data_IF_963408529755
#
_entry.id   IF_963408529755
#
_cell.length_a   1.000
_cell.length_b   1.000
_cell.length_c   1.000
_cell.angle_alpha   90.00
_cell.angle_beta   90.00
_cell.angle_gamma   90.00
#
_symmetry.space_group_name_H-M   'P 1'
#
loop_
_entity.id
_entity.type
_entity.pdbx_description
1 polymer ?
#
# COMPACT_ATOMS: atom_id res chain seq x y z
N UNK A 1 -61.23 -1.33 -68.20
CA UNK A 1 -61.57 0.27 -68.79
C UNK A 1 -62.83 0.62 -69.12
N UNK A 2 -63.49 1.65 -68.56
CA UNK A 2 -64.87 2.29 -68.89
C UNK A 2 -64.52 2.71 -70.25
N UNK A 3 -65.78 3.05 -70.94
CA UNK A 3 -65.81 4.10 -72.14
C UNK A 3 -65.04 5.24 -71.99
N UNK A 4 -63.96 5.26 -72.99
CA UNK A 4 -63.48 6.89 -72.95
C UNK A 4 -62.31 6.90 -71.92
N UNK A 5 -61.95 6.21 -70.98
CA UNK A 5 -60.95 5.95 -69.92
C UNK A 5 -59.52 5.51 -70.58
N UNK A 6 -58.32 6.29 -70.39
CA UNK A 6 -57.08 6.40 -71.11
C UNK A 6 -56.29 5.71 -70.31
N UNK A 7 -56.73 5.77 -68.73
CA UNK A 7 -55.49 5.26 -67.80
C UNK A 7 -56.50 4.74 -66.66
N UNK A 8 -55.82 3.95 -65.82
CA UNK A 8 -56.62 3.27 -64.51
C UNK A 8 -55.22 3.21 -63.48
N UNK A 9 -55.34 3.74 -62.15
CA UNK A 9 -54.15 3.28 -61.51
C UNK A 9 -54.60 2.27 -60.63
N UNK A 10 -53.62 1.48 -60.30
CA UNK A 10 -53.41 -0.12 -59.58
C UNK A 10 -52.80 0.51 -58.34
N UNK A 11 -53.88 0.11 -57.35
CA UNK A 11 -52.96 0.91 -55.69
C UNK A 11 -52.44 -0.95 -55.08
N UNK A 12 -51.14 -0.85 -54.91
CA UNK A 12 -50.94 -2.27 -54.26
C UNK A 12 -49.95 -1.65 -53.02
N UNK A 13 -50.43 -2.13 -51.64
CA UNK A 13 -50.35 -1.95 -50.80
C UNK A 13 -48.80 -2.39 -50.18
N UNK A 14 -47.65 -2.04 -49.78
CA UNK A 14 -46.28 -2.43 -49.44
C UNK A 14 -46.50 -2.82 -48.17
N UNK A 15 -46.78 -4.11 -47.47
CA UNK A 15 -46.43 -4.28 -45.75
C UNK A 15 -45.25 -3.40 -45.53
N UNK A 16 -45.49 -2.80 -44.62
CA UNK A 16 -44.25 -2.10 -43.45
C UNK A 16 -44.03 -2.81 -42.34
N UNK A 17 -42.88 -2.99 -41.40
CA UNK A 17 -42.81 -3.46 -40.85
C UNK A 17 -41.09 -2.94 -40.32
N UNK A 18 -40.92 -3.36 -39.11
CA UNK A 18 -39.86 -2.65 -38.49
C UNK A 18 -38.53 -3.67 -38.40
N UNK A 19 -38.15 -4.41 -39.11
CA UNK A 19 -37.13 -5.82 -39.66
C UNK A 19 -36.71 -5.17 -40.37
N UNK A 20 -35.23 -5.21 -40.38
CA UNK A 20 -34.50 -5.03 -41.30
C UNK A 20 -34.09 -6.28 -42.36
N UNK A 21 -34.24 -5.84 -43.67
CA UNK A 21 -33.77 -7.07 -44.91
C UNK A 21 -33.63 -6.24 -46.19
N UNK A 22 -32.89 -6.97 -47.14
CA UNK A 22 -32.15 -6.22 -48.02
C UNK A 22 -33.30 -6.06 -49.00
N UNK A 23 -33.26 -5.10 -49.82
CA UNK A 23 -34.11 -4.41 -51.09
C UNK A 23 -34.48 -5.46 -51.77
N UNK A 24 -35.95 -5.63 -52.03
CA UNK A 24 -36.42 -6.67 -52.40
C UNK A 24 -37.10 -6.33 -53.49
N UNK A 25 -37.88 -7.17 -54.16
CA UNK A 25 -38.32 -6.85 -56.01
C UNK A 25 -39.45 -7.87 -55.91
N UNK A 26 -40.29 -7.39 -56.68
CA UNK A 26 -41.79 -8.39 -57.12
C UNK A 26 -42.05 -7.51 -58.86
N UNK A 27 -42.45 -8.11 -59.51
CA UNK A 27 -43.19 -8.19 -60.76
C UNK A 27 -44.72 -7.93 -61.13
N UNK A 28 -45.11 -6.77 -61.74
CA UNK A 28 -46.60 -6.80 -61.36
C UNK A 28 -46.50 -7.05 -63.30
N UNK A 29 -47.19 -8.55 -63.60
CA UNK A 29 -47.72 -8.47 -64.77
C UNK A 29 -49.02 -8.27 -65.06
N UNK A 30 -49.41 -7.75 -66.35
CA UNK A 30 -50.81 -7.17 -67.24
C UNK A 30 -50.47 -8.61 -67.77
N UNK A 31 -51.66 -9.13 -67.84
CA UNK A 31 -52.55 -9.94 -68.48
C UNK A 31 -54.23 -9.81 -69.15
N UNK A 32 -54.49 -10.25 -70.23
CA UNK A 32 -55.78 -9.80 -70.45
C UNK A 32 -56.39 -10.78 -70.06
N UNK A 33 -57.64 -10.38 -70.07
CA UNK A 33 -59.05 -10.87 -68.76
C UNK A 33 -59.08 -12.07 -69.84
N UNK A 34 -60.02 -13.40 -69.40
CA UNK A 34 -60.36 -14.58 -70.24
C UNK A 34 -61.40 -13.85 -71.18
N UNK A 35 -61.32 -14.53 -72.43
CA UNK A 35 -62.68 -13.70 -73.50
C UNK A 35 -62.10 -12.65 -73.73
N UNK A 36 -61.06 -11.74 -73.69
CA UNK A 36 -60.84 -9.94 -74.34
C UNK A 36 -59.71 -10.42 -75.36
N UNK A 37 -59.03 -11.58 -75.67
CA UNK A 37 -57.88 -11.44 -76.95
C UNK A 37 -58.27 -11.26 -77.59
N UNK A 38 -59.20 -11.06 -78.50
CA UNK A 38 -59.67 -10.53 -79.64
C UNK A 38 -60.04 -9.22 -79.76
N UNK A 39 -60.06 -8.27 -78.32
CA UNK A 39 -61.13 -6.99 -78.49
C UNK A 39 -59.69 -5.81 -77.82
N UNK A 40 -58.43 -6.69 -77.30
CA UNK A 40 -57.65 -5.65 -76.92
C UNK A 40 -56.18 -6.42 -77.10
N UNK A 41 -54.73 -5.58 -77.43
CA UNK A 41 -53.52 -6.09 -77.21
C UNK A 41 -52.82 -5.49 -76.43
N UNK A 42 -51.83 -6.20 -75.68
CA UNK A 42 -51.29 -5.79 -74.73
C UNK A 42 -49.76 -5.41 -75.33
N UNK A 43 -49.59 -4.17 -74.70
CA UNK A 43 -48.47 -3.13 -75.48
C UNK A 43 -46.96 -4.09 -74.95
N UNK A 44 -45.90 -2.92 -75.44
CA UNK A 44 -44.60 -3.32 -75.68
C UNK A 44 -44.27 -3.49 -73.73
N UNK A 45 -45.00 -2.59 -73.01
CA UNK A 45 -44.13 -2.96 -71.61
C UNK A 45 -45.46 -3.43 -71.09
N UNK A 46 -45.59 -4.91 -70.17
CA UNK A 46 -46.61 -5.88 -70.21
C UNK A 46 -45.74 -5.86 -68.44
N UNK A 47 -44.67 -5.88 -68.24
CA UNK A 47 -43.99 -6.41 -66.63
C UNK A 47 -43.49 -5.15 -65.84
N UNK A 48 -44.42 -4.79 -65.60
CA UNK A 48 -43.29 -3.56 -64.29
C UNK A 48 -42.78 -4.13 -63.13
N UNK A 49 -41.51 -3.87 -63.40
CA UNK A 49 -40.52 -4.24 -61.97
C UNK A 49 -40.61 -3.22 -60.68
N UNK A 50 -40.83 -3.48 -59.59
CA UNK A 50 -41.43 -2.92 -58.28
C UNK A 50 -39.98 -3.43 -57.20
N UNK A 51 -39.19 -2.09 -57.07
CA UNK A 51 -38.45 -2.68 -55.66
C UNK A 51 -38.72 -1.98 -54.63
N UNK A 52 -38.90 -2.65 -53.52
CA UNK A 52 -39.24 -1.84 -52.12
C UNK A 52 -37.34 -2.18 -51.76
N UNK A 53 -37.78 -0.83 -51.11
CA UNK A 53 -36.12 -0.11 -50.33
C UNK A 53 -36.32 -0.04 -48.88
N UNK A 54 -35.96 -0.66 -48.66
CA UNK A 54 -35.52 -0.82 -46.72
C UNK A 54 -35.37 0.17 -46.01
N UNK A 55 -36.21 0.78 -45.36
CA UNK A 55 -35.75 2.36 -44.49
C UNK A 55 -35.75 1.94 -42.88
N UNK A 56 -34.94 0.68 -42.49
CA UNK A 56 -34.80 0.30 -41.08
C UNK A 56 -33.49 0.55 -41.02
N UNK A 57 -33.21 0.70 -39.79
CA UNK A 57 -31.66 1.24 -39.29
C UNK A 57 -31.72 0.05 -37.83
N UNK A 58 -31.04 -0.70 -38.47
CA UNK A 58 -30.47 -2.08 -37.64
C UNK A 58 -29.45 -1.68 -36.55
N UNK A 59 -29.10 -0.52 -36.73
CA UNK A 59 -27.85 0.13 -35.86
C UNK A 59 -26.47 -0.46 -36.13
N UNK A 60 -25.79 0.17 -35.36
CA UNK A 60 -24.24 0.24 -35.19
C UNK A 60 -23.70 -0.19 -33.27
N UNK A 61 -23.06 -1.44 -33.08
CA UNK A 61 -23.15 -2.15 -31.75
C UNK A 61 -21.90 -1.95 -31.22
N UNK A 62 -21.66 -1.19 -30.36
CA UNK A 62 -19.76 -1.04 -29.89
C UNK A 62 -20.24 -1.03 -28.43
N UNK A 63 -18.80 -1.24 -27.70
CA UNK A 63 -18.52 -0.92 -26.22
C UNK A 63 -19.07 0.66 -25.40
N UNK A 64 -19.28 0.86 -24.84
CA UNK A 64 -19.42 2.18 -24.14
C UNK A 64 -18.09 2.93 -23.83
N UNK A 65 -17.33 2.29 -23.66
CA UNK A 65 -15.89 2.30 -22.98
C UNK A 65 -15.25 1.29 -23.49
N UNK A 66 -14.20 1.95 -23.93
CA UNK A 66 -12.59 1.01 -24.55
C UNK A 66 -12.04 0.66 -23.72
N UNK A 67 -12.09 1.08 -22.15
CA UNK A 67 -11.20 0.66 -20.90
C UNK A 67 -12.36 0.68 -19.77
N UNK A 68 -12.15 -0.53 -19.53
CA UNK A 68 -13.31 -0.47 -18.08
C UNK A 68 -12.26 -0.88 -16.79
N UNK A 69 -12.48 -0.46 -15.38
CA UNK A 69 -11.81 -0.41 -14.79
C UNK A 69 -12.38 -1.05 -13.21
N UNK A 70 -12.39 -2.12 -12.94
CA UNK A 70 -13.02 -3.17 -11.98
C UNK A 70 -11.92 -3.31 -10.71
N UNK A 71 -12.55 -3.55 -9.62
CA UNK A 71 -11.54 -4.23 -8.42
C UNK A 71 -11.56 -5.86 -8.32
N UNK A 72 -11.06 -6.26 -7.85
CA UNK A 72 -11.01 -7.49 -7.69
C UNK A 72 -11.84 -8.11 -7.05
N UNK A 73 -12.42 -7.86 -5.72
CA UNK A 73 -13.09 -7.64 -4.96
C UNK A 73 -14.48 -7.62 -5.42
N UNK A 74 -15.19 -7.43 -6.72
CA UNK A 74 -16.57 -6.83 -7.55
C UNK A 74 -17.07 -8.00 -7.60
N UNK A 75 -16.53 -9.25 -8.03
CA UNK A 75 -17.21 -10.27 -8.45
C UNK A 75 -17.76 -10.59 -9.35
N UNK A 76 -18.25 -9.46 -10.40
CA UNK A 76 -18.67 -9.45 -11.91
C UNK A 76 -18.10 -7.60 -12.09
N UNK A 77 -17.70 -8.18 -13.39
CA UNK A 77 -17.27 -7.27 -14.71
C UNK A 77 -18.52 -6.67 -14.99
N UNK A 78 -19.28 -5.87 -15.20
CA UNK A 78 -20.18 -4.85 -15.77
C UNK A 78 -19.45 -4.28 -17.05
N UNK A 79 -19.89 -4.83 -18.47
CA UNK A 79 -19.71 -4.49 -19.59
C UNK A 79 -20.72 -3.84 -20.33
N UNK A 80 -21.09 -2.32 -21.02
CA UNK A 80 -21.81 -2.03 -21.57
C UNK A 80 -21.43 -2.02 -22.93
N UNK A 81 -22.39 -2.68 -23.69
CA UNK A 81 -22.89 -2.09 -24.98
C UNK A 81 -24.07 -1.26 -24.95
N UNK A 82 -23.42 -0.31 -26.41
CA UNK A 82 -24.37 0.71 -26.89
C UNK A 82 -24.88 0.14 -28.49
N UNK A 83 -26.20 0.49 -28.30
CA UNK A 83 -26.89 0.25 -30.09
C UNK A 83 -27.39 1.51 -30.45
N UNK A 84 -26.52 2.79 -31.49
CA UNK A 84 -26.33 3.72 -31.58
C UNK A 84 -26.38 3.83 -33.18
N UNK A 85 -27.24 5.11 -33.92
CA UNK A 85 -28.13 4.73 -35.22
C UNK A 85 -28.50 3.84 -36.02
N UNK A 86 -29.32 3.62 -34.71
CA UNK A 86 -30.67 3.08 -35.31
C UNK A 86 -31.01 1.82 -34.05
N UNK A 87 -32.13 1.35 -34.28
CA UNK A 87 -32.88 0.33 -32.85
C UNK A 87 -33.72 -0.33 -33.51
N UNK A 88 -33.65 -0.46 -34.72
CA UNK A 88 -35.14 -1.05 -36.13
C UNK A 88 -34.79 -2.65 -35.88
N UNK A 89 -36.31 -3.55 -35.69
CA UNK A 89 -35.29 -4.98 -35.64
C UNK A 89 -34.66 -5.15 -34.69
N UNK A 90 -34.54 -6.72 -34.80
CA UNK A 90 -33.67 -7.93 -33.59
C UNK A 90 -32.66 -7.79 -34.22
N UNK A 91 -31.66 -7.38 -33.34
CA UNK A 91 -30.19 -7.96 -33.79
C UNK A 91 -29.50 -8.60 -32.65
N UNK A 92 -28.45 -9.51 -32.97
CA UNK A 92 -27.50 -9.90 -32.58
C UNK A 92 -26.27 -9.86 -32.37
N UNK A 93 -25.38 -9.91 -31.46
CA UNK A 93 -24.07 -9.96 -31.75
C UNK A 93 -23.28 -11.36 -30.97
N UNK A 94 -22.24 -12.14 -31.19
CA UNK A 94 -21.33 -12.81 -30.52
C UNK A 94 -20.23 -11.90 -29.73
N UNK A 95 -20.10 -12.27 -28.25
CA UNK A 95 -18.99 -11.89 -27.88
C UNK A 95 -17.53 -12.89 -27.33
N UNK A 96 -16.32 -12.76 -27.09
CA UNK A 96 -15.29 -13.91 -26.49
C UNK A 96 -14.54 -12.70 -25.27
N UNK A 97 -13.80 -13.32 -24.89
CA UNK A 97 -12.81 -13.54 -23.50
C UNK A 97 -11.41 -13.45 -24.53
N UNK A 98 -10.50 -12.56 -24.19
CA UNK A 98 -9.08 -12.99 -24.41
C UNK A 98 -8.39 -12.16 -23.64
N UNK A 99 -7.39 -13.31 -23.29
CA UNK A 99 -6.08 -12.91 -22.19
C UNK A 99 -4.77 -11.95 -22.91
N UNK A 100 -4.74 -11.36 -21.75
CA UNK A 100 -3.44 -10.16 -22.17
C UNK A 100 -2.77 -10.80 -20.79
N UNK A 101 -2.74 -10.27 -19.50
CA UNK A 101 -1.82 -10.13 -18.55
C UNK A 101 -2.62 -11.39 -17.49
N UNK A 102 -4.09 -10.98 -17.10
CA UNK A 102 -5.19 -12.27 -16.49
C UNK A 102 -5.35 -13.05 -17.25
N UNK A 103 -5.01 -14.16 -16.57
CA UNK A 103 -5.42 -15.78 -17.68
C UNK A 103 -6.82 -16.27 -17.53
N UNK A 104 -7.32 -16.34 -18.13
CA UNK A 104 -8.63 -17.32 -17.79
C UNK A 104 -8.70 -18.72 -16.61
N UNK A 105 -10.02 -18.26 -16.37
CA UNK A 105 -10.29 -19.40 -14.86
C UNK A 105 -9.02 -19.69 -14.09
N UNK A 106 -8.55 -18.27 -14.18
CA UNK A 106 -7.27 -18.03 -12.93
C UNK A 106 -8.19 -16.48 -11.79
N UNK A 107 -7.97 -15.70 -13.05
CA UNK A 107 -8.39 -14.35 -12.51
C UNK A 107 -9.37 -13.68 -12.74
N UNK A 108 -10.18 -14.67 -14.14
CA UNK A 108 -11.82 -14.00 -14.19
C UNK A 108 -12.36 -15.45 -15.20
N UNK A 109 -13.70 -15.62 -14.87
CA UNK A 109 -14.18 -16.95 -15.59
C UNK A 109 -14.39 -16.44 -17.30
N UNK A 110 -13.50 -17.12 -18.11
CA UNK A 110 -13.40 -16.86 -19.53
C UNK A 110 -14.78 -17.44 -20.18
N UNK A 111 -14.69 -16.88 -21.73
CA UNK A 111 -15.89 -17.52 -22.69
C UNK A 111 -16.62 -16.53 -23.61
N UNK A 112 -17.42 -17.04 -24.21
CA UNK A 112 -18.15 -16.04 -24.98
C UNK A 112 -19.51 -16.12 -24.61
N UNK A 113 -20.23 -15.49 -25.48
CA UNK A 113 -21.99 -15.45 -25.61
C UNK A 113 -22.55 -14.57 -26.83
N UNK A 114 -23.87 -14.92 -26.80
CA UNK A 114 -24.71 -14.44 -28.02
C UNK A 114 -25.39 -13.15 -27.09
N UNK A 115 -25.55 -11.58 -27.40
CA UNK A 115 -26.29 -10.56 -26.58
C UNK A 115 -27.20 -10.20 -28.04
N UNK A 116 -28.48 -10.17 -27.67
CA UNK A 116 -29.53 -10.22 -28.36
C UNK A 116 -30.00 -8.63 -27.87
N UNK A 117 -30.56 -7.53 -29.14
CA UNK A 117 -31.00 -6.74 -29.06
C UNK A 117 -33.02 -6.64 -29.45
N UNK A 118 -33.53 -6.56 -28.69
CA UNK A 118 -34.95 -6.55 -29.55
C UNK A 118 -35.30 -5.23 -30.13
N UNK A 119 -36.18 -4.95 -30.38
CA UNK A 119 -36.92 -3.98 -31.67
C UNK A 119 -36.45 -2.66 -30.71
N UNK A 120 -35.88 -1.71 -30.22
CA UNK A 120 -35.79 -0.19 -29.83
C UNK A 120 -35.10 -0.32 -28.54
N UNK A 121 -34.19 -1.45 -28.41
CA UNK A 121 -33.25 -1.86 -27.16
C UNK A 121 -31.66 -1.18 -27.74
N UNK A 122 -31.26 -0.34 -26.67
CA UNK A 122 -30.34 0.73 -27.00
C UNK A 122 -28.95 0.42 -26.27
N UNK A 123 -29.25 -0.69 -24.79
CA UNK A 123 -28.32 -0.99 -23.67
C UNK A 123 -28.69 -2.72 -23.64
N UNK A 124 -27.24 -2.78 -23.75
CA UNK A 124 -26.85 -4.39 -23.03
C UNK A 124 -25.52 -4.73 -22.17
N UNK A 125 -25.75 -5.57 -20.92
CA UNK A 125 -24.81 -5.55 -19.96
C UNK A 125 -24.37 -7.01 -20.09
N UNK A 126 -22.86 -7.20 -20.55
CA UNK A 126 -22.02 -8.33 -20.33
C UNK A 126 -21.50 -8.67 -18.38
N UNK A 127 -21.92 -9.26 -18.50
CA UNK A 127 -21.78 -9.67 -16.62
C UNK A 127 -20.72 -10.88 -16.78
N UNK A 128 -19.23 -10.74 -16.62
CA UNK A 128 -18.29 -11.32 -16.60
C UNK A 128 -17.32 -11.41 -15.14
N UNK A 129 -17.41 -13.03 -14.67
CA UNK A 129 -17.27 -13.38 -13.50
C UNK A 129 -15.74 -12.52 -13.12
N UNK A 130 -15.71 -12.03 -12.21
CA UNK A 130 -13.82 -11.83 -11.69
C UNK A 130 -13.66 -12.71 -10.34
N UNK A 131 -12.72 -13.44 -10.49
CA UNK A 131 -11.74 -14.46 -9.49
C UNK A 131 -11.49 -13.43 -8.42
N UNK A 132 -11.97 -13.53 -7.06
CA UNK A 132 -11.12 -12.80 -6.30
C UNK A 132 -10.06 -14.33 -5.53
N UNK A 133 -8.72 -13.73 -5.51
CA UNK A 133 -8.41 -14.67 -4.66
C UNK A 133 -7.26 -14.23 -3.26
N UNK A 134 -6.68 -14.44 -2.53
CA UNK A 134 -5.89 -13.49 -1.36
C UNK A 134 -4.48 -13.15 -1.93
N UNK A 135 -3.95 -13.42 -2.82
CA UNK A 135 -2.42 -13.18 -3.29
C UNK A 135 -2.73 -12.12 -3.83
N UNK A 136 -1.96 -10.92 -2.90
CA UNK A 136 -1.49 -10.09 -3.67
C UNK A 136 -0.83 -9.99 -4.88
N UNK A 137 -1.36 -9.12 -6.35
CA UNK A 137 -1.00 -9.31 -7.23
C UNK A 137 -0.90 -8.03 -7.87
N UNK A 138 -0.07 -7.66 -9.15
CA UNK A 138 -0.64 -6.52 -9.66
C UNK A 138 -1.80 -6.20 -10.45
N UNK A 139 -1.90 -5.20 -10.71
CA UNK A 139 -2.95 -4.55 -12.23
C UNK A 139 -2.85 -5.42 -12.93
N UNK A 140 -4.38 -6.55 -13.33
CA UNK A 140 -3.87 -7.62 -14.33
C UNK A 140 -5.00 -7.13 -15.38
N UNK A 141 -5.02 -7.50 -16.86
CA UNK A 141 -6.03 -7.46 -17.62
C UNK A 141 -6.35 -8.13 -18.76
N UNK A 142 -7.63 -7.89 -19.48
CA UNK A 142 -8.07 -8.94 -20.56
C UNK A 142 -9.14 -8.01 -21.44
N UNK A 143 -8.80 -8.54 -22.32
CA UNK A 143 -9.97 -8.34 -23.40
C UNK A 143 -11.21 -8.69 -23.78
N UNK A 144 -12.34 -8.24 -24.17
CA UNK A 144 -13.59 -8.64 -24.34
C UNK A 144 -14.09 -8.05 -26.41
N UNK A 145 -14.06 -9.20 -27.08
CA UNK A 145 -14.05 -8.63 -28.87
C UNK A 145 -15.53 -9.10 -28.82
N UNK A 146 -16.09 -8.21 -29.98
CA UNK A 146 -17.62 -8.05 -30.41
C UNK A 146 -17.55 -9.08 -31.90
N UNK A 147 -17.77 -9.73 -32.52
CA UNK A 147 -17.75 -10.19 -33.61
C UNK A 147 -19.24 -11.33 -34.50
N UNK A 148 -19.37 -11.05 -35.15
CA UNK A 148 -19.90 -11.88 -36.19
C UNK A 148 -21.34 -11.33 -36.09
N UNK A 149 -21.98 -9.70 -36.15
CA UNK A 149 -23.22 -9.25 -36.20
C UNK A 149 -24.29 -10.00 -37.02
N UNK A 150 -25.10 -9.61 -36.65
CA UNK A 150 -26.67 -10.39 -37.17
C UNK A 150 -28.02 -9.56 -37.09
N UNK A 151 -28.47 -9.71 -37.93
CA UNK A 151 -29.83 -8.93 -38.06
C UNK A 151 -30.14 -7.39 -38.76
N UNK A 152 -28.47 -7.35 -39.57
CA UNK A 152 -28.46 -6.14 -40.47
C UNK A 152 -27.29 -4.84 -39.57
N UNK A 153 -27.66 -5.56 -38.14
CA UNK A 153 -26.48 -4.49 -37.43
C UNK A 153 -24.71 -4.55 -37.91
N UNK A 154 -24.24 -3.41 -37.55
CA UNK A 154 -22.48 -3.44 -37.69
C UNK A 154 -21.78 -3.05 -36.72
N UNK A 155 -20.22 -3.53 -36.40
CA UNK A 155 -19.79 -3.19 -35.27
C UNK A 155 -19.22 -1.90 -35.96
N UNK A 156 -19.47 -0.99 -34.58
CA UNK A 156 -18.34 0.47 -34.00
C UNK A 156 -17.29 0.35 -33.91
N UNK A 157 -16.94 1.48 -33.69
CA UNK A 157 -15.53 1.57 -33.54
C UNK A 157 -14.87 1.07 -32.46
N UNK A 158 -15.56 0.88 -31.05
CA UNK A 158 -15.45 0.29 -29.98
C UNK A 158 -16.00 -0.82 -30.21
N UNK A 159 -15.67 -1.88 -30.96
CA UNK A 159 -15.87 -3.27 -31.02
C UNK A 159 -14.90 -4.34 -30.01
N UNK A 160 -14.05 -3.92 -29.18
CA UNK A 160 -12.78 -4.36 -28.28
C UNK A 160 -12.70 -3.55 -27.01
N UNK A 161 -13.00 -3.43 -26.11
CA UNK A 161 -12.43 -3.45 -24.97
C UNK A 161 -11.52 -3.73 -24.00
N UNK A 162 -11.28 -3.14 -22.74
CA UNK A 162 -10.28 -3.81 -22.56
C UNK A 162 -10.69 -3.74 -20.64
N UNK A 163 -10.82 -4.76 -20.25
CA UNK A 163 -11.14 -4.98 -18.67
C UNK A 163 -9.46 -4.73 -17.54
N UNK A 164 -9.72 -3.95 -16.75
CA UNK A 164 -8.42 -4.12 -16.03
C UNK A 164 -8.99 -4.40 -14.32
N UNK A 165 -8.23 -5.44 -14.09
CA UNK A 165 -8.32 -5.72 -12.70
C UNK A 165 -7.48 -4.73 -11.68
N UNK A 166 -7.91 -4.24 -10.68
CA UNK A 166 -7.30 -3.40 -9.99
C UNK A 166 -7.39 -4.24 -8.46
N UNK A 167 -6.26 -4.77 -7.68
CA UNK A 167 -5.75 -5.74 -6.93
C UNK A 167 -6.25 -4.88 -5.86
N UNK A 168 -7.24 -5.14 -4.91
CA UNK A 168 -7.74 -4.31 -3.77
C UNK A 168 -7.41 -5.07 -2.19
N UNK A 169 -6.81 -6.23 -2.38
CA UNK A 169 -5.92 -7.50 -1.66
C UNK A 169 -5.29 -6.66 -0.71
N UNK A 170 -5.51 -5.45 0.14
CA UNK A 170 -4.64 -4.75 1.29
C UNK A 170 -4.75 -5.40 2.15
N UNK A 171 -5.09 -6.81 2.55
CA UNK A 171 -4.89 -8.17 3.67
C UNK A 171 -3.04 -7.96 3.94
N UNK A 172 -2.87 -8.33 3.16
CA UNK A 172 -0.87 -8.06 3.28
C UNK A 172 -0.39 -6.93 4.15
N UNK A 173 -0.96 -5.48 3.83
CA UNK A 173 -0.59 -4.82 4.66
C UNK A 173 -1.69 -4.63 5.94
N UNK A 174 -2.34 -4.98 6.39
CA UNK A 174 -3.35 -5.11 7.57
C UNK A 174 -2.96 -6.15 8.32
N UNK A 175 -2.10 -7.27 7.65
CA UNK A 175 -1.62 -8.49 8.09
C UNK A 175 -0.49 -8.03 8.61
N UNK A 176 0.32 -7.89 7.65
CA UNK A 176 1.59 -7.12 8.29
C UNK A 176 1.64 -5.68 9.58
N UNK A 177 0.92 -5.04 9.21
CA UNK A 177 0.31 -3.76 10.22
C UNK A 177 -0.18 -4.55 11.71
N UNK A 178 -0.95 -5.35 11.71
CA UNK A 178 -0.99 -5.72 12.76
C UNK A 178 -0.13 -7.43 13.41
N UNK A 179 0.62 -7.53 12.39
CA UNK A 179 1.83 -8.37 13.03
C UNK A 179 3.33 -7.86 13.33
N UNK A 180 3.38 -6.44 12.86
CA UNK A 180 4.15 -5.29 13.50
C UNK A 180 3.98 -4.99 14.77
N UNK A 181 2.09 -5.00 14.55
CA UNK A 181 1.60 -4.15 16.17
C UNK A 181 2.05 -5.28 17.02
N UNK A 182 1.47 -6.77 16.88
CA UNK A 182 1.66 -7.74 17.77
C UNK A 182 3.20 -7.83 17.82
N UNK A 183 4.15 -7.64 17.16
CA UNK A 183 5.93 -7.99 17.30
C UNK A 183 6.22 -7.25 18.64
N UNK A 184 5.79 -5.68 17.71
CA UNK A 184 6.30 -4.65 18.92
C UNK A 184 5.82 -4.48 20.32
N UNK A 185 4.22 -5.35 20.41
CA UNK A 185 3.67 -5.46 21.99
C UNK A 185 4.08 -6.81 22.53
N UNK A 186 5.09 -7.52 21.54
CA UNK A 186 5.39 -8.72 22.03
C UNK A 186 6.96 -8.54 22.67
N UNK A 187 8.04 -7.97 21.78
CA UNK A 187 9.22 -7.51 22.21
C UNK A 187 8.94 -6.15 23.20
N UNK A 188 7.91 -5.35 23.29
CA UNK A 188 7.73 -4.59 24.80
C UNK A 188 7.22 -5.44 26.10
N UNK A 189 6.50 -6.61 26.18
CA UNK A 189 6.66 -7.53 26.71
C UNK A 189 8.02 -8.64 27.08
N UNK A 190 8.09 -8.95 25.93
CA UNK A 190 9.77 -9.53 25.83
C UNK A 190 10.82 -8.93 26.82
N UNK A 191 10.86 -7.66 26.91
CA UNK A 191 11.92 -6.90 27.44
C UNK A 191 11.97 -6.82 29.03
N UNK A 192 10.60 -7.19 29.41
CA UNK A 192 10.23 -7.18 30.58
C UNK A 192 10.17 -8.52 31.54
N UNK A 193 10.66 -9.60 31.14
CA UNK A 193 10.55 -10.98 31.62
C UNK A 193 11.58 -11.87 31.42
N UNK A 194 13.03 -10.94 31.57
CA UNK A 194 14.20 -11.98 32.11
C UNK A 194 14.38 -12.70 33.68
N UNK A 195 14.15 -13.50 33.49
CA UNK A 195 14.64 -14.03 34.84
C UNK A 195 16.24 -13.75 35.41
N UNK A 196 16.89 -14.20 35.96
CA UNK A 196 18.04 -13.88 36.99
C UNK A 196 18.48 -15.14 35.95
N UNK A 197 18.16 -16.16 35.93
CA UNK A 197 18.94 -17.13 34.74
C UNK A 197 18.95 -17.00 33.93
N UNK A 198 18.13 -16.60 32.87
CA UNK A 198 18.10 -15.72 31.94
C UNK A 198 19.42 -14.64 31.35
N UNK A 199 19.24 -13.68 32.63
CA UNK A 199 20.57 -12.22 32.56
C UNK A 199 21.60 -13.16 32.68
N UNK A 200 22.00 -14.27 33.78
CA UNK A 200 23.23 -15.10 33.36
C UNK A 200 23.40 -15.35 32.12
N UNK A 201 22.25 -16.26 31.84
CA UNK A 201 22.31 -17.04 30.47
C UNK A 201 23.09 -15.90 29.41
N UNK A 202 22.09 -15.39 28.97
CA UNK A 202 22.38 -13.93 27.90
C UNK A 202 23.83 -12.99 28.28
N UNK A 203 24.60 -12.97 29.51
CA UNK A 203 25.24 -12.37 30.01
C UNK A 203 26.58 -13.54 29.49
N UNK A 204 26.25 -14.78 29.73
CA UNK A 204 27.38 -15.87 29.47
C UNK A 204 27.46 -16.08 27.93
N UNK A 205 26.87 -16.08 27.02
CA UNK A 205 26.42 -15.86 25.24
C UNK A 205 26.53 -15.02 24.82
N UNK A 206 27.54 -15.07 23.32
CA UNK A 206 27.41 -14.36 22.34
C UNK A 206 25.97 -14.16 21.82
N UNK A 207 25.52 -12.91 21.32
CA UNK A 207 24.20 -12.65 20.96
C UNK A 207 22.82 -13.50 21.60
N UNK A 208 22.75 -13.75 23.00
CA UNK A 208 21.79 -14.24 23.92
C UNK A 208 21.63 -15.54 23.67
N UNK A 209 22.90 -16.38 22.91
CA UNK A 209 22.72 -17.77 22.65
C UNK A 209 21.59 -17.34 21.24
N UNK A 210 21.48 -17.03 20.56
CA UNK A 210 21.61 -17.19 18.85
C UNK A 210 22.51 -17.20 17.97
N UNK A 211 23.56 -17.77 17.85
CA UNK A 211 24.59 -18.80 17.05
C UNK A 211 24.51 -18.38 15.39
N UNK A 212 23.07 -18.72 14.99
CA UNK A 212 22.79 -18.09 13.94
C UNK A 212 23.31 -17.12 13.17
N UNK A 213 22.47 -16.29 13.51
CA UNK A 213 22.36 -14.91 13.56
C UNK A 213 23.71 -14.24 13.88
N UNK A 214 25.03 -15.09 14.52
CA UNK A 214 26.31 -14.00 15.04
C UNK A 214 27.00 -13.50 13.94
N UNK A 215 27.30 -12.54 13.66
CA UNK A 215 28.26 -12.12 13.25
C UNK A 215 29.30 -11.58 14.25
N UNK A 216 30.72 -11.52 13.45
CA UNK A 216 32.48 -11.41 13.95
C UNK A 216 31.82 -10.21 14.91
N UNK A 217 31.15 -9.16 14.66
CA UNK A 217 31.15 -8.02 15.55
C UNK A 217 30.25 -8.13 17.03
N UNK A 218 29.88 -9.48 17.39
CA UNK A 218 28.74 -9.83 18.07
C UNK A 218 29.88 -10.10 19.00
N UNK A 219 30.67 -11.25 18.62
CA UNK A 219 31.85 -12.00 19.19
C UNK A 219 32.73 -10.84 19.86
N UNK A 220 33.38 -10.21 19.12
CA UNK A 220 34.29 -8.91 19.60
C UNK A 220 33.55 -8.08 20.72
N UNK A 221 32.97 -7.68 20.57
CA UNK A 221 31.70 -6.86 21.40
C UNK A 221 31.33 -7.22 22.80
N UNK A 222 31.16 -8.97 22.85
CA UNK A 222 30.40 -10.00 23.68
C UNK A 222 32.09 -10.11 24.55
N UNK A 223 33.21 -10.52 23.59
CA UNK A 223 34.49 -10.57 24.78
C UNK A 223 34.81 -9.01 25.22
N UNK A 224 34.56 -7.92 25.06
CA UNK A 224 35.23 -6.46 25.13
C UNK A 224 34.43 -6.04 26.57
N UNK A 225 32.84 -6.77 26.24
CA UNK A 225 31.68 -6.25 27.22
C UNK A 225 31.84 -7.62 28.22
N UNK A 226 32.31 -8.60 28.09
CA UNK A 226 31.96 -9.95 29.13
C UNK A 226 31.77 -9.66 30.34
N UNK A 227 32.70 -9.09 31.13
CA UNK A 227 33.18 -8.77 32.32
C UNK A 227 31.83 -7.55 33.29
N UNK A 228 31.56 -6.42 32.04
CA UNK A 228 30.58 -6.11 32.35
C UNK A 228 28.93 -6.47 32.52
N UNK A 229 28.58 -7.17 31.56
CA UNK A 229 27.95 -8.04 31.37
C UNK A 229 27.53 -9.33 32.82
N UNK A 230 28.21 -9.73 32.92
CA UNK A 230 28.58 -10.53 33.87
C UNK A 230 28.32 -9.63 35.45
N UNK A 231 28.75 -8.82 35.71
CA UNK A 231 28.71 -7.30 37.00
C UNK A 231 26.97 -7.26 36.93
N UNK A 232 26.62 -6.67 35.89
CA UNK A 232 24.98 -6.30 35.96
C UNK A 232 24.20 -7.19 35.41
N UNK A 233 24.61 -8.33 35.46
CA UNK A 233 23.64 -9.61 35.36
C UNK A 233 23.46 -9.74 37.01
N UNK A 234 23.61 -8.96 37.95
CA UNK A 234 23.84 -8.98 39.79
C UNK A 234 22.17 -7.99 39.95
N UNK A 235 21.87 -7.30 39.04
CA UNK A 235 21.18 -6.16 39.14
C UNK A 235 19.32 -7.36 38.77
N UNK A 236 18.62 -7.28 40.09
CA UNK A 236 17.25 -7.54 39.73
C UNK A 236 16.61 -7.49 39.03
N UNK A 237 15.85 -8.27 37.94
CA UNK A 237 14.85 -8.34 36.94
C UNK A 237 13.69 -7.13 36.99
N UNK A 238 13.43 -5.99 36.20
CA UNK A 238 12.66 -5.29 36.60
C UNK A 238 10.99 -5.85 36.76
N UNK A 239 10.81 -6.80 36.95
CA UNK A 239 9.29 -7.29 37.59
C UNK A 239 9.37 -7.83 38.94
N UNK A 240 11.01 -7.72 39.51
CA UNK A 240 10.67 -7.73 41.20
C UNK A 240 10.28 -6.14 41.59
N UNK A 241 8.79 -6.93 42.47
CA UNK A 241 8.57 -5.42 43.23
C UNK A 241 8.32 -4.42 42.69
N UNK A 242 7.39 -4.41 41.37
CA UNK A 242 7.13 -3.72 40.59
C UNK A 242 8.56 -2.69 40.10
N UNK A 243 10.00 -3.42 39.61
CA UNK A 243 10.71 -2.52 38.92
C UNK A 243 11.43 -1.32 40.09
N UNK A 244 11.34 -1.50 41.40
CA UNK A 244 11.90 -0.51 42.09
C UNK A 244 12.59 -0.93 43.00
N UNK A 245 12.91 -2.45 42.66
CA UNK A 245 14.24 -3.31 43.24
C UNK A 245 15.39 -2.74 42.66
N UNK A 246 15.27 -3.02 41.08
CA UNK A 246 15.72 -2.76 39.94
C UNK A 246 16.01 -1.01 40.41
N UNK A 247 15.60 -0.54 40.27
CA UNK A 247 16.04 0.77 39.67
C UNK A 247 17.24 1.66 41.30
N UNK A 248 16.86 0.75 42.34
CA UNK A 248 17.28 1.35 44.01
C UNK A 248 19.02 0.65 43.63
N UNK A 249 18.73 -0.86 42.91
CA UNK A 249 20.47 -1.59 43.07
C UNK A 249 21.09 -1.32 41.39
N UNK A 250 20.06 -0.41 40.79
CA UNK A 250 21.27 -0.61 39.42
C UNK A 250 21.52 1.27 39.98
N UNK A 251 21.03 2.13 40.30
CA UNK A 251 21.26 3.50 40.82
C UNK A 251 22.45 2.90 41.97
N UNK A 252 22.69 2.08 43.04
CA UNK A 252 24.05 1.40 43.69
C UNK A 252 25.09 1.53 43.35
N UNK A 253 24.99 0.60 42.07
CA UNK A 253 26.06 -0.71 41.33
C UNK A 253 26.35 1.23 40.34
N UNK A 254 26.07 2.19 40.08
CA UNK A 254 26.37 3.39 39.47
C UNK A 254 27.36 4.09 40.04
N UNK A 255 26.22 4.00 41.56
CA UNK A 255 27.31 4.69 42.06
C UNK A 255 28.75 4.68 42.27
N UNK A 256 28.58 3.16 43.08
CA UNK A 256 29.50 2.47 43.15
C UNK A 256 30.88 2.42 42.21
N UNK A 257 30.39 2.21 40.81
CA UNK A 257 31.67 2.11 39.74
C UNK A 257 31.73 3.40 39.74
N UNK A 258 30.91 4.84 39.50
CA UNK A 258 31.47 6.02 39.18
C UNK A 258 32.29 6.54 40.05
N UNK A 259 32.13 5.81 41.43
CA UNK A 259 33.26 5.99 42.46
C UNK A 259 35.08 5.37 42.21
N UNK A 260 34.54 3.96 42.10
CA UNK A 260 36.32 3.44 41.58
C UNK A 260 36.65 3.82 40.61
N UNK A 261 35.56 4.48 39.37
CA UNK A 261 36.42 5.12 37.90
C UNK A 261 36.98 6.22 38.71
N UNK A 262 36.24 7.12 39.20
CA UNK A 262 36.74 8.37 39.61
C UNK A 262 38.26 8.26 40.37
N UNK A 263 38.03 7.48 41.59
CA UNK A 263 39.59 7.26 42.32
C UNK A 263 40.64 6.55 41.60
N UNK A 264 40.29 5.64 40.28
CA UNK A 264 41.15 5.13 39.39
C UNK A 264 41.91 6.19 38.27
N UNK A 265 40.94 7.01 37.84
CA UNK A 265 41.24 8.04 37.25
C UNK A 265 42.00 9.46 37.97
N UNK A 266 42.01 9.58 38.99
CA UNK A 266 42.51 10.15 39.90
C UNK A 266 43.72 9.75 40.31
N UNK A 267 44.06 8.78 40.19
CA UNK A 267 45.40 8.60 40.50
C UNK A 267 46.20 8.03 39.51
N UNK A 268 45.70 7.91 38.26
CA UNK A 268 46.34 7.75 36.89
C UNK A 268 46.78 9.32 36.49
N UNK A 269 46.12 10.11 37.12
CA UNK A 269 46.04 11.65 36.73
C UNK A 269 47.08 12.25 37.72
N UNK A 270 47.42 11.54 38.77
CA UNK A 270 48.34 11.78 39.56
C UNK A 270 49.80 11.42 39.07
N UNK A 271 49.65 10.20 38.34
CA UNK A 271 51.08 9.40 37.83
C UNK A 271 51.28 10.48 37.11
N UNK A 272 50.50 10.63 36.06
CA UNK A 272 51.06 11.47 34.75
C UNK A 272 51.15 12.55 34.72
N UNK A 273 50.64 13.27 36.00
CA UNK A 273 51.46 14.62 36.23
C UNK A 273 49.76 15.86 36.13
N UNK A 274 49.06 15.35 35.47
CA UNK A 274 47.68 15.59 34.80
C UNK A 274 46.83 16.57 36.11
N UNK A 275 46.31 17.51 35.80
CA UNK A 275 45.49 18.34 36.93
C UNK A 275 44.06 17.83 37.10
N UNK A 276 43.54 17.87 38.37
CA UNK A 276 42.73 16.71 38.66
C UNK A 276 41.32 17.46 37.50
N UNK A 277 41.14 18.86 37.55
CA UNK A 277 39.89 19.15 36.59
C UNK A 277 39.94 18.61 34.93
N UNK A 278 41.49 18.39 34.23
CA UNK A 278 41.74 17.54 33.27
C UNK A 278 41.38 16.26 33.42
N UNK A 279 41.58 15.23 34.34
CA UNK A 279 41.05 13.63 34.48
C UNK A 279 39.78 13.99 34.59
N UNK A 280 39.19 14.67 35.34
CA UNK A 280 37.84 14.69 35.60
C UNK A 280 36.81 14.94 34.34
N UNK A 281 37.05 15.82 33.63
CA UNK A 281 36.52 16.22 32.27
C UNK A 281 37.31 15.73 31.13
N UNK A 282 38.30 14.72 30.86
CA UNK A 282 38.88 14.19 30.01
C UNK A 282 38.27 12.51 29.80
N UNK A 283 38.37 11.82 31.32
CA UNK A 283 38.25 10.29 31.33
C UNK A 283 36.09 10.58 32.23
N UNK A 284 35.78 10.61 33.08
CA UNK A 284 35.06 11.29 33.91
C UNK A 284 33.81 11.07 32.86
N UNK A 285 33.82 12.91 32.08
CA UNK A 285 32.20 13.19 31.43
C UNK A 285 32.23 12.69 30.24
N UNK A 286 33.87 12.36 29.31
CA UNK A 286 33.84 11.66 28.12
C UNK A 286 32.42 10.24 28.30
N UNK A 287 33.10 9.32 29.03
CA UNK A 287 32.37 8.17 29.75
C UNK A 287 30.67 8.04 30.16
N UNK A 288 30.40 9.50 30.33
CA UNK A 288 28.99 9.47 30.46
C UNK A 288 28.18 10.46 29.52
N UNK A 289 29.31 11.32 28.76
CA UNK A 289 28.73 11.27 27.74
C UNK A 289 28.63 11.25 26.73
N UNK A 290 29.32 10.15 25.74
CA UNK A 290 29.23 9.25 25.09
C UNK A 290 28.40 8.23 24.95
N UNK A 291 27.72 7.80 26.00
CA UNK A 291 26.67 6.94 25.88
C UNK A 291 25.02 8.19 25.21
N UNK A 292 25.31 9.08 26.27
CA UNK A 292 23.86 9.74 26.12
C UNK A 292 23.65 10.55 24.76
N UNK A 293 25.12 10.71 23.99
CA UNK A 293 25.11 11.03 22.30
C UNK A 293 24.53 10.12 21.58
N UNK A 294 25.21 8.59 22.19
CA UNK A 294 24.65 7.19 20.85
C UNK A 294 23.18 6.88 21.17
N UNK A 295 22.95 7.10 22.55
CA UNK A 295 21.19 6.88 22.86
C UNK A 295 20.28 8.07 22.59
N UNK A 296 20.93 9.48 22.12
CA UNK A 296 20.12 10.32 21.33
C UNK A 296 20.14 10.60 20.04
N UNK A 297 21.48 10.10 19.23
CA UNK A 297 21.55 9.20 17.40
C UNK A 297 20.29 8.30 17.19
N UNK A 298 20.40 7.55 18.24
CA UNK A 298 19.55 6.32 17.73
C UNK A 298 18.14 7.00 18.17
N UNK A 299 17.57 7.40 19.10
CA UNK A 299 16.21 8.11 19.08
C UNK A 299 15.77 9.13 18.00
N UNK A 300 17.06 10.01 17.61
CA UNK A 300 16.43 10.44 16.42
C UNK A 300 16.42 9.74 15.15
N UNK A 301 17.46 8.61 14.84
CA UNK A 301 17.32 7.84 13.20
C UNK A 301 15.97 6.82 13.56
N UNK A 302 15.49 6.65 14.41
CA UNK A 302 14.11 5.46 14.82
C UNK A 302 13.01 6.46 14.62
N UNK A 303 12.60 7.37 15.52
CA UNK A 303 11.72 8.55 15.41
C UNK A 303 11.45 9.26 14.33
N UNK A 304 9.86 9.60 13.60
CA UNK A 304 9.84 10.22 12.80
C UNK A 304 9.95 11.92 13.03
N UNK A 305 10.03 12.06 14.18
CA UNK A 305 9.58 13.83 14.89
C UNK A 305 11.69 13.44 15.69
N UNK A 306 12.52 15.18 15.76
CA UNK A 306 13.29 14.96 16.60
C UNK A 306 12.65 14.91 18.40
N UNK A 307 11.88 15.00 18.35
CA UNK A 307 11.11 14.98 20.10
C UNK A 307 12.11 13.74 20.72
N UNK A 308 12.14 12.80 20.79
CA UNK A 308 12.76 12.14 21.32
C UNK A 308 14.13 12.32 21.68
N UNK A 309 14.97 12.64 20.97
CA UNK A 309 16.20 12.93 20.82
C UNK A 309 16.34 14.24 21.71
N UNK A 310 15.80 15.43 21.24
CA UNK A 310 15.72 16.72 21.91
C UNK A 310 15.05 16.26 23.80
N UNK A 311 14.28 15.06 23.86
CA UNK A 311 14.31 14.84 25.05
C UNK A 311 14.90 14.18 25.92
N UNK A 312 15.63 13.38 25.40
CA UNK A 312 16.93 12.60 25.86
C UNK A 312 18.09 13.59 26.04
N UNK A 313 18.07 14.48 25.27
CA UNK A 313 19.20 15.48 25.39
C UNK A 313 19.28 16.68 26.37
N UNK A 314 17.60 16.65 26.62
CA UNK A 314 17.11 18.08 27.83
C UNK A 314 17.03 17.21 28.80
N UNK A 315 16.66 15.73 28.90
CA UNK A 315 16.42 15.04 30.39
C UNK A 315 18.22 14.97 30.94
N UNK A 316 19.07 14.60 30.08
CA UNK A 316 20.50 14.17 30.54
C UNK A 316 21.20 15.21 30.78
N UNK A 317 20.66 16.68 30.27
CA UNK A 317 21.51 17.37 31.05
C UNK A 317 21.28 18.27 32.03
N UNK A 318 20.02 18.07 31.70
CA UNK A 318 19.08 18.71 33.16
C UNK A 318 19.29 18.06 34.44
N UNK A 319 19.67 16.74 34.68
CA UNK A 319 20.13 15.86 35.48
C UNK A 319 21.10 16.16 36.20
N UNK A 320 22.26 15.81 35.02
CA UNK A 320 23.53 16.47 34.68
C UNK A 320 24.32 17.71 35.46
N UNK A 321 23.14 18.81 35.62
CA UNK A 321 23.51 20.16 36.07
C UNK A 321 22.94 20.02 37.23
N UNK A 322 21.53 19.75 37.64
CA UNK A 322 20.90 19.56 38.84
C UNK A 322 20.97 18.67 39.79
N UNK A 323 21.33 17.74 39.25
CA UNK A 323 21.69 16.35 40.62
C UNK A 323 23.32 16.30 40.45
N UNK A 324 23.83 16.27 39.58
CA UNK A 324 25.33 16.34 39.34
C UNK A 324 26.11 17.45 39.77
N UNK A 325 25.58 18.39 39.66
CA UNK A 325 26.22 19.67 40.10
C UNK A 325 25.60 20.95 41.26
N UNK A 326 24.02 21.02 40.96
CA UNK A 326 23.41 21.56 42.03
C UNK A 326 23.33 21.33 43.57
N UNK A 327 22.72 19.55 43.36
CA UNK A 327 22.57 19.59 44.60
C UNK A 327 23.14 19.07 45.56
N UNK A 328 24.93 18.78 44.86
CA UNK A 328 26.13 18.87 46.10
C UNK A 328 26.34 20.01 46.58
N UNK A 329 26.00 21.33 45.93
CA UNK A 329 26.34 22.50 45.93
C UNK A 329 25.56 22.70 47.39
N UNK A 330 24.02 23.09 47.01
CA UNK A 330 23.12 23.34 48.06
C UNK A 330 23.72 22.65 49.30
N UNK A 331 23.86 21.02 49.49
CA UNK A 331 24.32 20.57 50.51
C UNK A 331 25.16 21.09 50.93
N UNK A 332 26.04 21.08 50.55
CA UNK A 332 27.37 21.72 50.81
C UNK A 332 26.81 23.34 51.96
N UNK A 333 26.43 24.05 50.46
CA UNK A 333 26.08 25.25 51.39
C UNK A 333 25.13 25.75 52.85
N UNK A 334 24.05 24.39 52.61
CA UNK A 334 23.65 23.93 53.89
C UNK A 334 24.50 23.65 55.13
N UNK A 335 25.20 23.28 55.12
CA UNK A 335 26.20 22.24 55.77
C UNK A 335 26.99 23.38 56.01
N UNK A 336 27.86 23.97 55.50
CA UNK A 336 28.71 25.68 55.88
C UNK A 336 28.05 26.29 56.44
N UNK A 337 26.95 27.16 56.25
CA UNK A 337 25.64 27.80 57.00
C UNK A 337 25.47 27.27 58.36
N UNK A 338 24.79 26.06 58.47
CA UNK A 338 24.84 25.49 59.92
C UNK A 338 26.51 25.12 60.52
N UNK A 339 27.58 25.42 60.32
CA UNK A 339 28.57 25.80 60.91
C UNK A 339 28.74 27.21 60.86
N UNK A 340 28.29 27.78 60.93
CA UNK A 340 28.58 30.06 60.46
C UNK A 340 30.24 30.10 60.09
N UNK A 341 30.48 29.50 58.75
CA UNK A 341 31.77 29.73 58.34
C UNK A 341 31.30 30.04 56.53
N UNK A 342 31.58 30.37 56.21
CA UNK A 342 32.23 30.81 54.89
C UNK A 342 32.09 30.09 54.08
N UNK A 343 31.14 29.70 52.97
CA UNK A 343 31.43 29.03 51.85
C UNK A 343 32.16 29.32 50.56
N UNK A 344 33.70 29.25 50.49
CA UNK A 344 34.18 30.07 49.68
C UNK A 344 34.80 28.93 48.86
N UNK A 345 34.61 29.35 47.16
CA UNK A 345 35.38 27.96 46.49
C UNK A 345 35.90 28.83 45.17
N UNK A 346 37.24 28.35 45.15
CA UNK A 346 37.86 28.96 44.10
C UNK A 346 37.50 28.89 42.68
N UNK A 347 37.39 29.52 41.94
CA UNK A 347 37.28 29.54 40.40
C UNK A 347 38.46 28.09 39.48
N UNK A 348 38.53 27.27 39.24
CA UNK A 348 39.60 26.63 38.41
C UNK A 348 39.86 27.00 37.49
N UNK A 349 40.84 26.15 36.52
CA UNK A 349 40.91 26.54 35.40
C UNK A 349 39.77 26.27 34.20
N UNK A 350 38.81 26.41 34.20
CA UNK A 350 37.75 25.78 33.26
C UNK A 350 37.90 25.56 31.79
N UNK A 351 38.53 27.09 31.68
CA UNK A 351 38.81 27.15 30.32
C UNK A 351 39.84 26.65 29.47
N UNK A 352 41.09 25.88 29.98
CA UNK A 352 42.02 25.40 29.77
C UNK A 352 41.76 23.81 29.85
N UNK A 353 40.53 23.26 30.75
CA UNK A 353 39.66 22.15 30.54
C UNK A 353 39.16 22.12 29.10
N UNK A 354 38.37 22.87 29.05
CA UNK A 354 37.05 23.19 28.01
C UNK A 354 37.88 22.87 26.27
N UNK A 355 39.01 23.92 26.41
CA UNK A 355 40.02 24.08 25.62
C UNK A 355 40.59 22.06 25.21
N UNK A 356 40.98 21.95 26.28
CA UNK A 356 41.55 20.26 25.61
C UNK A 356 40.16 19.37 24.87
N UNK A 357 39.01 19.23 26.17
CA UNK A 357 38.01 18.93 25.63
C UNK A 357 37.73 18.92 24.17
N UNK A 358 37.50 20.43 23.86
CA UNK A 358 36.93 20.71 22.40
C UNK A 358 37.87 19.73 21.11
N UNK A 359 39.71 19.45 21.87
CA UNK A 359 40.50 19.14 20.64
C UNK A 359 40.16 17.65 20.69
N UNK A 360 39.70 17.42 21.89
CA UNK A 360 39.59 15.63 21.66
C UNK A 360 38.61 14.97 21.44
N UNK A 361 37.61 16.03 21.25
CA UNK A 361 35.61 15.62 20.82
C UNK A 361 35.91 16.37 19.20
#
# INVERSE_FOLDING_TARGET
MERGQQEKKITIHVIDDNQWEPDETFFVKLSLAEGEEGRAKLGTKTIALVTIINDDEPGIIEFEESITLVKESIGKAEIKLLRVNGADGRVSVRYQTKDIDAVAEKDYLGGGGEVVFEHGEILKVIAIPIVNDLEAEKDESFAVELFDPKGGAQLGKHAKTVVTIINDDDYKSMANQMANLVQVDIDRLSVTKTSWAQQFHDAMNVNGGDLETAKIGHYIGHTLAFFWKVLFAFVPPTHVAGGWLTFFVSLGFIALLTAIVGDVAAIFGCLVGLKDSITAISFVALGTSLPDTFASMIAAKNSKTADDAIGNVTGSNSVNVFLGLGLPWLVAAMYWESKNLPFTVKAGDLSFSVLIFSICC
#
